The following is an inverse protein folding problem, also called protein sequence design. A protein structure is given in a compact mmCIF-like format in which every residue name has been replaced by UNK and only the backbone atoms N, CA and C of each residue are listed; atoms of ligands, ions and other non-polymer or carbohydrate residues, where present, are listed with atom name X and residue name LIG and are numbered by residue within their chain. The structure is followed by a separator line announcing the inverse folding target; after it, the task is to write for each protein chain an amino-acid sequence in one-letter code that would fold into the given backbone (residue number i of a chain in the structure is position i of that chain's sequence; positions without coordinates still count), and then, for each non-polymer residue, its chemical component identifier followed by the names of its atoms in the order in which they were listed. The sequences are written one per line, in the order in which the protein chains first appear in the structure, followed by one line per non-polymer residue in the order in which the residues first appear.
data_IF_375806462179
#
_entry.id   IF_375806462179
#
_cell.length_a   1.000
_cell.length_b   1.000
_cell.length_c   1.000
_cell.angle_alpha   90.00
_cell.angle_beta   90.00
_cell.angle_gamma   90.00
#
_symmetry.space_group_name_H-M   'P 1'
#
loop_
_entity.id
_entity.type
_entity.pdbx_description
1 polymer ?
#
# COMPACT_ATOMS: atom_id res chain seq x y z
N UNK A 1 -14.33 13.56 6.22
CA UNK A 1 -13.26 14.17 5.61
C UNK A 1 -12.28 13.79 6.34
N UNK A 2 -11.00 12.73 5.72
CA UNK A 2 -9.87 12.77 6.60
C UNK A 2 -8.90 14.22 6.85
N UNK A 3 -9.09 15.05 7.75
CA UNK A 3 -7.78 15.65 7.52
C UNK A 3 -6.48 15.09 7.52
N UNK A 4 -5.22 15.81 7.97
CA UNK A 4 -4.10 15.61 7.78
C UNK A 4 -3.78 14.97 9.91
N UNK A 5 -4.14 16.05 10.17
CA UNK A 5 -4.69 15.75 11.66
C UNK A 5 -5.47 14.55 11.78
N UNK A 6 -6.11 13.96 11.27
CA UNK A 6 -6.73 12.26 11.55
C UNK A 6 -5.84 11.30 10.66
N UNK A 7 -5.17 11.71 9.77
CA UNK A 7 -4.60 11.01 9.42
C UNK A 7 -3.06 10.70 9.93
N UNK A 8 -2.67 11.45 10.71
CA UNK A 8 -1.62 11.67 11.29
C UNK A 8 -1.78 10.93 13.08
N UNK A 9 -2.88 10.87 12.85
CA UNK A 9 -3.42 9.92 14.50
C UNK A 9 -3.46 8.63 14.30
N UNK A 10 -4.44 8.37 12.60
CA UNK A 10 -4.37 6.90 12.76
C UNK A 10 -2.95 6.19 12.11
N UNK A 11 -1.88 6.83 11.78
CA UNK A 11 -0.88 6.23 11.88
C UNK A 11 -0.37 6.25 13.05
N UNK A 12 -0.09 7.31 13.99
CA UNK A 12 0.17 7.16 15.63
C UNK A 12 -0.43 6.14 16.06
N UNK A 13 -1.79 5.94 16.10
CA UNK A 13 -2.57 4.87 17.04
C UNK A 13 -2.09 3.49 15.59
N UNK A 14 -1.56 3.29 14.72
CA UNK A 14 -1.69 2.27 14.07
C UNK A 14 -0.03 1.14 14.76
N UNK A 15 0.96 2.17 14.97
CA UNK A 15 2.05 2.15 15.54
C UNK A 15 2.20 2.12 16.76
N UNK A 16 1.10 2.77 17.26
CA UNK A 16 1.34 2.59 18.75
C UNK A 16 0.84 1.73 19.69
N UNK A 17 1.27 1.52 20.86
CA UNK A 17 0.79 0.27 21.86
C UNK A 17 2.05 -0.53 21.90
N UNK A 18 2.26 -0.97 23.44
CA UNK A 18 3.29 -2.03 23.66
C UNK A 18 2.90 -3.14 23.19
N UNK A 19 3.62 -3.56 22.21
CA UNK A 19 3.57 -5.42 21.48
C UNK A 19 3.27 -5.96 22.19
N UNK A 20 3.65 -5.78 23.61
CA UNK A 20 3.71 -6.98 24.79
C UNK A 20 2.36 -6.91 25.45
N UNK A 21 1.82 -5.75 25.36
CA UNK A 21 0.80 -5.92 26.73
C UNK A 21 -0.67 -5.96 25.63
N UNK A 22 -1.38 -6.97 26.57
CA UNK A 22 -2.66 -7.33 25.97
C UNK A 22 -3.75 -6.94 25.25
N UNK A 23 -3.94 -5.60 26.43
CA UNK A 23 -5.16 -4.57 25.83
C UNK A 23 -4.70 -3.64 25.19
N UNK A 24 -5.22 -3.13 23.78
CA UNK A 24 -5.33 -1.97 23.60
C UNK A 24 -4.29 -1.17 22.50
N UNK A 25 -3.62 -2.23 21.97
CA UNK A 25 -2.76 -2.56 20.92
C UNK A 25 -3.10 -1.48 19.54
N UNK A 26 -2.19 -0.85 19.03
CA UNK A 26 -2.68 -0.61 17.69
C UNK A 26 -1.92 -1.82 16.75
N UNK A 27 -2.64 -1.41 15.38
CA UNK A 27 -2.45 -2.50 14.45
C UNK A 27 -1.35 -3.19 14.10
N UNK A 28 -0.40 -2.69 14.51
CA UNK A 28 0.78 -3.48 14.47
C UNK A 28 0.46 -4.57 16.06
N UNK A 29 0.35 -4.10 16.87
CA UNK A 29 0.32 -5.03 18.42
C UNK A 29 -0.78 -5.79 18.29
N UNK A 30 -2.10 -6.36 17.05
CA UNK A 30 -2.75 -6.64 16.78
C UNK A 30 -1.86 -7.70 15.43
N UNK A 31 -1.37 -7.70 14.70
CA UNK A 31 -0.45 -8.22 13.86
C UNK A 31 0.76 -9.21 14.86
N UNK A 32 1.22 -8.44 15.75
CA UNK A 32 2.26 -9.26 16.62
C UNK A 32 1.74 -10.44 17.84
N UNK A 33 0.41 -10.54 17.88
CA UNK A 33 -0.13 -11.75 18.85
C UNK A 33 -0.84 -12.90 17.77
N UNK A 34 -1.08 -11.93 16.03
CA UNK A 34 -1.14 -13.08 15.59
C UNK A 34 -0.58 -14.40 15.26
N UNK A 35 -1.12 -15.16 13.86
CA UNK A 35 -0.48 -16.39 13.34
C UNK A 35 1.06 -15.89 13.04
N UNK A 36 1.63 -16.57 13.12
CA UNK A 36 3.29 -16.57 12.28
C UNK A 36 3.90 -15.67 11.35
N UNK A 37 2.80 -16.24 10.68
CA UNK A 37 2.67 -15.83 8.91
C UNK A 37 2.23 -14.64 8.84
N UNK A 38 1.42 -13.74 9.93
CA UNK A 38 0.97 -12.41 9.91
C UNK A 38 2.13 -11.93 10.77
N UNK A 39 2.74 -12.09 11.92
CA UNK A 39 3.56 -11.74 12.41
C UNK A 39 4.84 -11.09 11.35
N UNK A 40 5.11 -12.05 10.48
CA UNK A 40 6.73 -11.85 9.72
C UNK A 40 6.37 -10.53 8.46
N UNK A 41 5.07 -9.91 8.48
CA UNK A 41 4.45 -8.99 7.64
C UNK A 41 4.78 -7.53 8.49
N UNK A 42 4.96 -7.34 10.25
CA UNK A 42 5.52 -6.55 11.00
C UNK A 42 6.20 -5.43 9.81
N UNK A 43 7.28 -6.04 9.83
CA UNK A 43 8.33 -4.61 9.57
C UNK A 43 8.09 -3.99 7.94
N UNK A 44 7.59 -4.80 7.55
CA UNK A 44 6.86 -4.13 5.98
C UNK A 44 5.89 -2.78 6.65
N UNK A 45 4.44 -3.84 7.22
CA UNK A 45 3.81 -2.75 7.09
C UNK A 45 4.28 -1.82 8.24
N UNK A 46 5.14 -1.89 8.82
CA UNK A 46 5.86 -0.68 10.33
C UNK A 46 6.51 0.89 9.24
N UNK A 47 7.15 -0.10 8.10
CA UNK A 47 7.76 0.59 7.25
C UNK A 47 6.82 2.01 6.46
N UNK A 48 5.96 0.89 5.93
CA UNK A 48 4.67 1.61 5.15
C UNK A 48 3.77 3.00 6.09
N UNK A 49 3.30 2.26 7.16
CA UNK A 49 3.35 3.76 8.27
C UNK A 49 3.88 4.62 8.42
N UNK A 50 5.16 4.37 8.48
CA UNK A 50 7.18 4.95 8.81
C UNK A 50 6.76 6.65 7.70
N UNK A 51 6.59 5.51 6.23
CA UNK A 51 6.85 6.59 5.07
C UNK A 51 5.56 7.42 5.00
N UNK A 52 4.28 6.62 5.50
CA UNK A 52 3.25 7.61 5.26
C UNK A 52 3.26 8.52 6.04
N UNK A 53 3.52 8.15 7.51
CA UNK A 53 4.02 9.19 8.46
C UNK A 53 4.82 10.90 8.33
N UNK A 54 5.85 10.04 7.66
CA UNK A 54 7.24 10.93 7.28
C UNK A 54 6.37 12.21 6.28
N UNK A 55 6.22 11.62 5.34
CA UNK A 55 5.73 12.15 3.84
C UNK A 55 4.16 12.75 4.35
N UNK A 56 3.15 12.78 5.02
CA UNK A 56 2.17 13.70 5.37
C UNK A 56 2.85 15.25 6.00
N UNK A 57 3.71 15.21 6.56
CA UNK A 57 4.25 16.32 6.64
C UNK A 57 4.83 17.65 5.70
N UNK A 58 5.18 16.45 4.78
CA UNK A 58 6.15 17.41 3.13
C UNK A 58 5.09 17.41 2.09
N UNK A 59 4.07 16.44 1.77
CA UNK A 59 3.72 16.09 0.55
C UNK A 59 2.12 16.55 0.87
N UNK A 60 1.65 17.34 -0.42
CA UNK A 60 0.53 17.85 -0.40
C UNK A 60 -0.51 16.59 -0.48
N UNK A 61 -1.74 17.29 0.75
CA UNK A 61 -2.81 16.18 0.26
C UNK A 61 -3.95 16.36 -0.11
N UNK A 62 -4.48 15.73 -1.01
CA UNK A 62 -5.75 15.89 -2.19
C UNK A 62 -6.63 15.05 -1.78
N UNK A 63 -7.90 15.30 -2.31
CA UNK A 63 -9.35 14.53 -1.97
C UNK A 63 -9.25 14.11 -3.75
N UNK A 64 -9.58 13.06 -3.95
CA UNK A 64 -10.09 12.07 -4.66
C UNK A 64 -11.10 10.83 -5.18
N UNK A 65 -11.53 10.42 -5.44
CA UNK A 65 -12.33 9.14 -5.78
C UNK A 65 -11.59 8.05 -6.01
N UNK A 66 -11.59 7.10 -5.16
CA UNK A 66 -10.34 6.03 -5.00
C UNK A 66 -11.54 4.68 -5.34
N UNK A 67 -12.31 4.37 -6.74
CA UNK A 67 -12.75 3.23 -6.78
C UNK A 67 -12.78 2.89 -8.28
N UNK A 68 -13.19 1.67 -8.46
CA UNK A 68 -12.85 1.20 -9.54
C UNK A 68 -13.26 1.89 -11.17
N UNK A 69 -14.22 2.01 -11.05
CA UNK A 69 -15.11 3.42 -11.99
C UNK A 69 -14.71 5.03 -11.54
N UNK A 70 -13.65 5.25 -11.15
CA UNK A 70 -13.10 6.85 -10.68
C UNK A 70 -11.99 6.89 -12.30
N UNK A 71 -11.70 7.79 -12.31
CA UNK A 71 -10.71 8.24 -13.57
C UNK A 71 -9.37 7.88 -12.43
N UNK A 72 -8.64 7.15 -13.25
CA UNK A 72 -7.43 6.78 -13.39
C UNK A 72 -6.51 8.21 -12.69
N UNK A 73 -5.74 8.29 -11.23
CA UNK A 73 -4.77 8.90 -10.85
C UNK A 73 -3.34 9.20 -11.70
N UNK A 74 -3.72 10.51 -11.55
CA UNK A 74 -1.88 10.81 -11.97
C UNK A 74 -0.85 10.48 -11.39
N UNK A 75 0.32 10.17 -11.27
CA UNK A 75 1.06 10.12 -10.77
C UNK A 75 2.23 11.10 -10.35
N UNK A 76 1.33 11.75 -9.69
CA UNK A 76 2.00 13.04 -8.90
C UNK A 76 2.28 13.03 -7.65
N UNK A 77 3.58 13.41 -6.93
CA UNK A 77 3.91 13.33 -5.47
C UNK A 77 2.84 13.89 -4.54
N UNK A 78 2.16 13.04 -3.92
CA UNK A 78 0.96 13.37 -2.94
C UNK A 78 0.50 12.30 -2.05
N UNK A 79 -0.76 12.43 -1.23
CA UNK A 79 -1.42 11.51 -0.81
C UNK A 79 -2.71 12.08 -0.96
N UNK A 80 -3.31 11.52 -1.85
CA UNK A 80 -5.00 10.95 -2.40
C UNK A 80 -5.56 10.12 -1.09
N UNK A 81 -6.88 11.35 -1.16
CA UNK A 81 -7.50 10.72 -0.02
C UNK A 81 -8.99 10.42 -0.64
N UNK A 82 -9.67 9.51 -0.21
CA UNK A 82 -11.27 9.52 -0.36
C UNK A 82 -11.84 9.02 0.68
N UNK A 83 -12.30 9.84 1.76
CA UNK A 83 -13.44 9.92 2.49
C UNK A 83 -14.52 9.02 3.21
N UNK A 84 -15.20 9.01 1.69
CA UNK A 84 -16.48 8.06 1.30
C UNK A 84 -15.95 6.66 1.33
N UNK A 85 -14.82 6.24 0.39
CA UNK A 85 -14.77 4.76 0.59
C UNK A 85 -13.53 4.35 1.39
N UNK A 86 -13.26 5.25 2.71
CA UNK A 86 -11.79 4.61 3.30
C UNK A 86 -11.03 4.35 2.86
N UNK A 87 -10.36 5.46 1.88
CA UNK A 87 -8.93 4.77 1.20
C UNK A 87 -8.11 5.57 1.28
N UNK A 88 -6.69 5.64 1.27
CA UNK A 88 -5.71 6.80 1.00
C UNK A 88 -4.95 5.97 0.41
N UNK A 89 -3.88 6.32 -0.81
CA UNK A 89 -2.46 6.39 -1.40
C UNK A 89 -2.01 7.25 -1.10
N UNK A 90 -0.76 7.51 -0.89
CA UNK A 90 0.31 8.07 -1.02
C UNK A 90 1.42 7.61 -2.19
N UNK A 91 1.52 8.70 -2.89
CA UNK A 91 2.28 8.75 -4.27
C UNK A 91 3.65 9.42 -3.61
N UNK A 92 4.87 8.67 -3.59
CA UNK A 92 5.86 8.61 -3.08
C UNK A 92 7.31 8.93 -3.80
N UNK A 93 7.88 10.13 -4.33
CA UNK A 93 9.07 9.89 -5.19
C UNK A 93 10.15 9.40 -4.81
N UNK A 94 10.59 8.78 -5.72
CA UNK A 94 12.06 7.73 -5.37
C UNK A 94 13.34 8.58 -6.23
N UNK A 95 13.93 8.67 -6.05
CA UNK A 95 15.20 8.80 -6.48
C UNK A 95 16.13 7.74 -7.45
N UNK A 96 16.95 7.75 -8.14
CA UNK A 96 17.75 6.66 -8.71
C UNK A 96 18.43 6.13 -7.67
N UNK A 97 18.37 5.12 -7.42
CA UNK A 97 19.62 3.85 -6.35
C UNK A 97 18.46 4.12 -4.59
N UNK A 98 17.61 4.84 -5.25
CA UNK A 98 17.15 5.47 -2.98
C UNK A 98 15.95 4.37 -2.91
N UNK A 99 15.47 3.24 -3.68
CA UNK A 99 13.85 2.96 -2.97
C UNK A 99 14.68 2.04 -1.96
N UNK A 100 15.49 1.30 -2.37
CA UNK A 100 16.23 0.40 -1.27
C UNK A 100 16.83 0.64 0.57
N UNK A 101 17.06 2.13 0.05
CA UNK A 101 17.12 3.04 1.18
C UNK A 101 16.10 3.26 1.85
N UNK A 102 15.22 4.14 1.33
CA UNK A 102 13.76 4.82 2.03
C UNK A 102 12.75 3.59 2.19
N UNK A 103 13.27 2.10 1.58
CA UNK A 103 11.77 1.15 1.58
C UNK A 103 12.11 0.30 1.41
N UNK A 104 13.24 -0.29 2.32
CA UNK A 104 13.99 -1.53 2.44
C UNK A 104 13.09 -2.58 2.73
N UNK A 105 12.12 -3.04 3.13
CA UNK A 105 11.47 -4.22 3.18
C UNK A 105 10.46 -4.32 2.01
N UNK A 106 9.76 -3.27 1.11
CA UNK A 106 9.24 -3.30 0.14
C UNK A 106 10.40 -3.44 -0.95
N UNK A 107 11.00 -2.87 -1.24
CA UNK A 107 12.30 -3.11 -2.08
C UNK A 107 12.55 -4.71 -1.96
N UNK A 108 12.89 -4.66 -1.14
CA UNK A 108 13.90 -6.43 -0.73
C UNK A 108 12.51 -7.71 -1.56
N UNK A 109 11.06 -7.01 -1.55
CA UNK A 109 10.14 -7.84 -2.35
C UNK A 109 10.13 -8.08 -3.63
N UNK A 110 11.44 -6.57 -4.44
CA UNK A 110 11.61 -6.73 -5.80
C UNK A 110 12.90 -7.74 -6.27
N UNK A 111 12.64 -8.39 -6.93
CA UNK A 111 13.40 -9.44 -7.66
C UNK A 111 14.59 -8.67 -8.17
N UNK A 112 14.57 -7.45 -9.44
CA UNK A 112 15.98 -6.84 -10.41
C UNK A 112 16.20 -5.74 -9.87
N UNK A 113 17.37 -5.91 -9.60
CA UNK A 113 18.36 -4.86 -9.06
C UNK A 113 18.16 -3.60 -9.70
N UNK A 114 18.03 -3.20 -11.40
CA UNK A 114 18.04 -2.28 -12.26
C UNK A 114 16.97 -1.90 -11.91
N UNK A 115 15.06 -2.61 -11.71
CA UNK A 115 14.34 -1.96 -11.44
C UNK A 115 14.56 -1.13 -10.18
N UNK A 116 14.88 -1.80 -8.90
CA UNK A 116 15.34 -1.36 -8.01
C UNK A 116 16.27 -0.13 -7.92
N UNK A 117 16.86 -0.17 -8.68
CA UNK A 117 17.84 1.49 -8.83
C UNK A 117 17.45 2.49 -10.05
N UNK A 118 16.45 2.26 -10.66
CA UNK A 118 15.94 3.15 -11.43
C UNK A 118 15.14 4.22 -10.51
N UNK A 119 14.80 5.11 -10.56
CA UNK A 119 13.74 6.57 -10.71
C UNK A 119 12.89 5.95 -10.21
N UNK A 120 11.43 6.50 -9.81
CA UNK A 120 10.33 6.08 -10.14
C UNK A 120 9.01 6.90 -8.81
N UNK A 121 7.81 6.48 -8.88
CA UNK A 121 6.84 6.83 -7.67
C UNK A 121 6.44 5.35 -7.56
N UNK A 122 6.92 5.51 -5.84
CA UNK A 122 6.38 4.34 -4.65
C UNK A 122 4.85 4.73 -4.74
N UNK A 123 3.76 3.81 -5.11
CA UNK A 123 2.48 4.08 -4.36
C UNK A 123 1.80 3.05 -3.01
N UNK A 124 2.08 3.44 -2.13
CA UNK A 124 1.26 2.85 -0.55
C UNK A 124 -0.03 3.07 -0.57
N UNK A 125 -0.93 2.17 -0.64
CA UNK A 125 -2.14 2.13 -0.53
C UNK A 125 -2.48 1.35 1.08
N UNK A 126 -3.36 2.19 2.01
CA UNK A 126 -4.41 2.21 2.90
C UNK A 126 -5.95 2.21 2.91
N UNK A 127 -6.36 1.60 3.44
CA UNK A 127 -7.76 1.51 3.63
C UNK A 127 -8.26 1.58 4.86
N UNK A 128 -9.21 2.44 5.37
CA UNK A 128 -9.61 3.20 6.34
C UNK A 128 -10.76 2.15 7.15
N UNK A 129 -11.02 1.41 8.10
CA UNK A 129 -12.31 0.67 7.78
C UNK A 129 -12.30 0.75 10.13
N UNK A 130 -13.72 0.64 10.31
CA UNK A 130 -14.16 0.53 11.41
C UNK A 130 -14.56 -0.88 12.03
N UNK A 131 -13.72 -1.17 13.28
CA UNK A 131 -13.79 -2.42 13.66
C UNK A 131 -14.21 -1.49 15.52
N UNK A 132 -15.15 -2.49 16.15
CA UNK A 132 -15.26 -1.45 17.73
C UNK A 132 -15.71 -0.18 17.45
N UNK A 133 -16.31 0.10 16.60
CA UNK A 133 -16.76 2.06 16.58
C UNK A 133 -15.66 2.47 16.36
N UNK A 134 -14.13 1.81 16.42
CA UNK A 134 -12.97 2.33 16.16
C UNK A 134 -12.41 2.60 14.68
N UNK A 135 -11.68 3.76 14.38
CA UNK A 135 -11.73 3.38 13.17
C UNK A 135 -10.38 3.26 12.90
N UNK A 136 -9.50 2.23 11.61
CA UNK A 136 -8.24 1.87 11.82
C UNK A 136 -7.76 2.11 10.51
N UNK A 137 -6.45 2.23 10.40
CA UNK A 137 -5.65 2.73 8.94
C UNK A 137 -5.05 1.49 8.60
N UNK A 138 -5.27 0.40 7.57
CA UNK A 138 -4.84 -0.52 7.71
C UNK A 138 -3.88 -0.57 6.15
N UNK A 139 -2.78 -1.33 5.98
CA UNK A 139 -1.86 -0.95 4.85
C UNK A 139 -2.76 -1.94 4.22
N UNK A 140 -2.50 -2.05 2.89
CA UNK A 140 -3.17 -3.13 1.74
C UNK A 140 -1.31 -4.29 1.60
N UNK A 141 -1.87 -5.21 1.52
CA UNK A 141 -1.12 -5.98 1.38
C UNK A 141 -0.01 -6.19 -0.28
N UNK A 142 -0.27 -5.07 -0.49
CA UNK A 142 0.59 -4.24 -1.88
C UNK A 142 1.45 -3.19 -1.72
N UNK A 143 2.23 -2.78 -2.75
CA UNK A 143 2.40 -1.77 -3.24
C UNK A 143 2.40 -1.87 -4.59
N UNK A 144 2.96 -0.46 -5.14
CA UNK A 144 2.93 -0.42 -6.81
C UNK A 144 4.09 0.66 -6.83
N UNK A 145 5.64 0.35 -7.90
CA UNK A 145 6.46 1.20 -7.95
C UNK A 145 6.65 0.99 -9.74
N UNK A 146 5.94 2.58 -10.15
CA UNK A 146 6.15 2.94 -11.01
C UNK A 146 7.60 3.41 -12.18
N UNK A 147 8.09 2.92 -12.75
CA UNK A 147 9.09 3.34 -12.96
C UNK A 147 9.42 4.07 -13.94
N UNK A 148 10.11 5.12 -13.76
CA UNK A 148 10.44 6.81 -14.13
C UNK A 148 9.04 7.28 -14.21
N UNK A 149 8.31 7.27 -13.35
CA UNK A 149 6.83 7.41 -12.70
C UNK A 149 6.13 7.14 -14.00
N UNK A 150 6.28 6.23 -15.11
CA UNK A 150 5.18 6.12 -16.00
C UNK A 150 4.15 4.79 -15.70
N UNK A 151 2.84 5.32 -15.97
CA UNK A 151 1.74 4.30 -15.37
C UNK A 151 1.59 3.27 -16.23
N UNK A 152 1.83 3.12 -17.42
CA UNK A 152 2.83 2.27 -18.49
C UNK A 152 3.69 1.06 -17.38
N UNK A 153 4.53 1.17 -16.79
CA UNK A 153 5.46 0.54 -15.71
C UNK A 153 5.43 0.50 -14.62
N UNK A 154 4.39 0.15 -14.76
CA UNK A 154 3.70 -0.35 -12.81
C UNK A 154 4.44 -2.30 -12.66
N UNK A 155 5.49 -1.61 -11.16
CA UNK A 155 5.62 -3.06 -10.66
C UNK A 155 4.76 -3.04 -9.56
N UNK A 156 4.10 -4.53 -9.44
CA UNK A 156 3.76 -4.70 -8.34
C UNK A 156 4.55 -5.08 -7.41
N UNK A 157 3.93 -4.74 -6.23
CA UNK A 157 5.57 -4.82 -4.92
C UNK A 157 4.37 -5.85 -3.87
N UNK A 158 4.80 -7.38 -3.89
CA UNK A 158 4.03 -8.07 -2.21
C UNK A 158 4.78 -7.46 -1.37
N UNK A 159 4.04 -6.52 -0.39
CA UNK A 159 4.18 -5.81 0.95
C UNK A 159 4.57 -7.07 2.04
N UNK A 160 3.21 -7.51 2.51
CA UNK A 160 2.54 -8.64 3.22
C UNK A 160 2.55 -10.16 2.63
N UNK A 161 3.47 -10.78 2.94
CA UNK A 161 3.76 -12.39 2.41
C UNK A 161 2.63 -12.99 2.54
N UNK A 162 2.17 -13.07 4.26
CA UNK A 162 0.98 -13.60 4.64
C UNK A 162 0.22 -14.15 4.08
N UNK A 163 -0.54 -12.84 2.71
CA UNK A 163 -1.60 -13.49 2.02
C UNK A 163 -1.13 -14.34 0.84
N UNK A 164 -0.10 -14.58 1.02
CA UNK A 164 -0.06 -15.84 0.04
C UNK A 164 -0.12 -17.47 0.68
N UNK A 165 -0.45 -17.56 1.99
CA UNK A 165 -1.49 -18.98 3.00
C UNK A 165 -3.02 -18.84 2.96
N UNK A 166 -3.54 -17.80 1.70
CA UNK A 166 -4.71 -17.83 1.73
C UNK A 166 -4.95 -17.92 0.38
N UNK A 167 -5.47 -19.30 0.00
CA UNK A 167 -6.13 -20.00 -0.80
C UNK A 167 -6.68 -19.06 -1.89
N UNK A 168 -7.63 -18.12 -1.37
CA UNK A 168 -8.00 -16.74 -2.43
C UNK A 168 -7.25 -16.43 -3.13
N UNK A 169 -6.04 -15.96 -2.88
CA UNK A 169 -4.66 -15.57 -4.03
C UNK A 169 -4.53 -16.49 -4.54
N UNK A 170 -4.23 -17.71 -5.07
CA UNK A 170 -4.69 -18.39 -5.85
C UNK A 170 -3.36 -18.49 -7.20
N UNK A 171 -2.15 -18.73 -6.02
CA UNK A 171 -0.50 -18.67 -7.18
C UNK A 171 -0.29 -17.87 -7.53
N UNK A 172 -1.35 -16.81 -8.24
CA UNK A 172 -0.61 -15.92 -9.49
C UNK A 172 -1.34 -14.36 -8.82
N UNK A 173 -0.57 -13.73 -7.49
CA UNK A 173 -0.63 -12.66 -6.69
C UNK A 173 -0.43 -11.46 -7.61
N UNK A 174 0.35 -11.93 -9.19
CA UNK A 174 0.31 -10.56 -9.69
C UNK A 174 -0.89 -10.18 -10.29
N UNK A 175 -1.34 -11.25 -10.74
CA UNK A 175 -3.18 -10.32 -11.51
C UNK A 175 -3.88 -9.97 -10.51
N UNK A 176 -3.88 -10.89 -9.82
CA UNK A 176 -4.92 -10.11 -8.43
C UNK A 176 -4.10 -8.60 -7.60
N UNK A 177 -3.29 -8.13 -7.85
CA UNK A 177 -2.68 -7.74 -7.01
C UNK A 177 -2.89 -6.08 -8.54
N UNK A 178 -3.11 -6.53 -9.73
CA UNK A 178 -3.06 -5.15 -10.39
C UNK A 178 -4.62 -5.30 -10.65
N UNK A 179 -5.61 -6.29 -10.17
CA UNK A 179 -6.75 -5.64 -9.87
C UNK A 179 -7.09 -5.02 -8.94
N UNK A 180 -6.67 -5.07 -8.34
CA UNK A 180 -6.63 -4.37 -6.76
C UNK A 180 -6.40 -2.93 -6.70
N UNK A 181 -5.28 -2.64 -7.70
CA UNK A 181 -4.61 -1.45 -7.87
C UNK A 181 -6.16 -0.25 -8.32
N UNK A 182 -6.74 -1.18 -9.69
CA UNK A 182 -8.08 -0.71 -10.15
C UNK A 182 -8.83 -0.26 -8.53
N UNK A 183 -9.09 -0.69 -7.69
CA UNK A 183 -9.80 -0.32 -6.66
C UNK A 183 -9.29 1.26 -6.07
N UNK A 184 -8.04 1.42 -5.85
CA UNK A 184 -7.50 2.66 -5.57
C UNK A 184 -7.43 4.03 -6.99
N UNK A 185 -7.87 3.19 -8.16
CA UNK A 185 -8.05 4.45 -9.23
C UNK A 185 -6.60 4.26 -9.78
N UNK A 186 -5.47 3.56 -9.19
CA UNK A 186 -4.11 3.59 -9.94
C UNK A 186 -4.17 3.28 -10.97
N UNK A 187 -3.10 3.51 -12.42
CA UNK A 187 -2.74 3.30 -13.48
C UNK A 187 -2.14 1.81 -13.39
N UNK A 188 -2.32 0.86 -14.29
CA UNK A 188 -2.14 -0.59 -14.07
C UNK A 188 -1.91 -0.90 -16.17
N UNK A 189 -2.75 0.05 -16.84
CA UNK A 189 -3.44 -0.59 -17.90
C UNK A 189 -2.25 -1.96 -18.77
N UNK A 190 -1.38 -1.45 -19.36
CA UNK A 190 -0.27 -2.34 -19.92
C UNK A 190 0.30 -2.82 -19.04
N UNK A 191 0.50 -2.83 -17.56
CA UNK A 191 1.08 -3.79 -16.71
C UNK A 191 0.23 -5.17 -16.74
N UNK A 192 -0.94 -4.85 -16.47
CA UNK A 192 -2.79 -6.10 -16.75
C UNK A 192 -2.08 -6.98 -18.31
N UNK A 193 -2.29 -6.12 -19.13
CA UNK A 193 -1.77 -6.66 -20.64
C UNK A 193 -0.64 -7.17 -20.73
N UNK A 194 0.73 -6.70 -19.90
CA UNK A 194 1.42 -8.00 -19.71
C UNK A 194 1.33 -8.77 -19.09
N UNK A 195 0.77 -8.70 -17.66
CA UNK A 195 0.10 -10.21 -16.88
C UNK A 195 -0.53 -11.17 -17.99
N UNK A 196 -1.40 -11.16 -18.70
CA UNK A 196 -1.87 -12.19 -19.24
C UNK A 196 -3.20 -11.44 -19.95
N UNK A 197 -4.00 -11.25 -21.20
CA UNK A 197 -5.32 -11.54 -21.65
C UNK A 197 -5.86 -12.65 -20.35
N UNK A 198 -7.40 -12.36 -20.61
CA UNK A 198 -8.16 -13.00 -20.16
C UNK A 198 -8.45 -13.39 -18.25
N UNK A 199 -8.43 -12.60 -17.46
CA UNK A 199 -8.89 -12.79 -16.25
C UNK A 199 -10.73 -13.43 -16.48
N UNK A 200 -10.58 -14.54 -16.62
CA UNK A 200 -12.11 -15.18 -16.13
C UNK A 200 -12.27 -14.98 -15.08
N UNK A 201 -13.21 -13.72 -14.31
CA UNK A 201 -13.62 -13.81 -13.38
C UNK A 201 -14.94 -14.85 -13.18
N UNK A 202 -15.16 -16.03 -12.18
CA UNK A 202 -15.97 -16.67 -12.30
C UNK A 202 -17.31 -15.33 -11.20
N UNK A 203 -18.38 -15.54 -11.90
CA UNK A 203 -19.41 -14.79 -10.86
C UNK A 203 -19.84 -15.48 -9.89
#
# INVERSE_FOLDING_TARGET
MYSLYELEAFVAQAISGDVFEQSGGGFVGVMAKSVPAIQKDIPAAFEMYTLLGHFLKSLPLRQGRLTFDAATLMLEPGIVVDSEEGKVVALLPVQAHQLSEVAFWLADALPSREVKAMPGMLALMFTVETHDEVKHLLPEWLAAFYVQGDGRHCVPILALKSVLEDERFGGDWVAVALHRLTEFALPQADAQQAAGAEIRTTR
#
